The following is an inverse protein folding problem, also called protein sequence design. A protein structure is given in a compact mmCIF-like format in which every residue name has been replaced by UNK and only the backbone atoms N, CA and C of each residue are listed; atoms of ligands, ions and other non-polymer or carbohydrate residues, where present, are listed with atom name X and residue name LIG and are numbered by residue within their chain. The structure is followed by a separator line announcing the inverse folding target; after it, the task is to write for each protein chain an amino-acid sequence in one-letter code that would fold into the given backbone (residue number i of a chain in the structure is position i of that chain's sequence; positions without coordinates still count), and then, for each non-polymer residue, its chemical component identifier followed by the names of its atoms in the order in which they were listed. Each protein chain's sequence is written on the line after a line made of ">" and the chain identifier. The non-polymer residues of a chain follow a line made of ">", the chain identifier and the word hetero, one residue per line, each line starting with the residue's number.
data_IF_404378791787
#
_entry.id   IF_404378791787
#
_cell.length_a   1.000
_cell.length_b   1.000
_cell.length_c   1.000
_cell.angle_alpha   90.00
_cell.angle_beta   90.00
_cell.angle_gamma   90.00
#
_symmetry.space_group_name_H-M   'P 1'
#
loop_
_entity.id
_entity.type
_entity.pdbx_description
1 polymer ?
#
# COMPACT_ATOMS: atom_id res chain seq x y z
N UNK A 1 3.72 -11.01 -28.22
CA UNK A 1 3.17 -9.81 -27.81
C UNK A 1 2.31 -10.33 -26.70
N UNK A 2 2.29 -12.00 -26.14
CA UNK A 2 1.68 -13.10 -25.24
C UNK A 2 2.21 -12.40 -23.47
N UNK A 3 3.55 -12.96 -23.60
CA UNK A 3 4.07 -13.05 -22.69
C UNK A 3 4.53 -11.35 -22.41
N UNK A 4 4.81 -10.88 -23.20
CA UNK A 4 5.50 -9.12 -22.96
C UNK A 4 4.15 -8.70 -22.43
N UNK A 5 2.55 -9.21 -22.23
CA UNK A 5 1.71 -8.44 -21.90
C UNK A 5 1.89 -9.56 -20.61
N UNK A 6 2.00 -10.14 -20.40
CA UNK A 6 1.95 -10.90 -18.86
C UNK A 6 2.59 -10.42 -18.18
N UNK A 7 3.95 -10.01 -18.76
CA UNK A 7 5.40 -9.54 -17.59
C UNK A 7 5.05 -8.05 -17.59
N UNK A 8 4.57 -7.13 -17.97
CA UNK A 8 3.94 -6.27 -17.98
C UNK A 8 2.75 -6.19 -17.26
N UNK A 9 1.62 -6.56 -17.32
CA UNK A 9 0.63 -6.74 -16.54
C UNK A 9 1.05 -6.54 -14.97
N UNK A 10 1.63 -8.03 -15.08
CA UNK A 10 2.33 -8.47 -13.49
C UNK A 10 3.06 -7.21 -13.03
N UNK A 11 4.18 -6.47 -13.52
CA UNK A 11 5.04 -5.63 -12.66
C UNK A 11 4.33 -4.35 -12.80
N UNK A 12 3.19 -3.88 -13.59
CA UNK A 12 2.13 -2.68 -12.94
C UNK A 12 1.56 -3.46 -11.89
N UNK A 13 1.01 -4.28 -11.98
CA UNK A 13 0.30 -4.90 -10.58
C UNK A 13 0.62 -4.74 -9.28
N UNK A 14 2.39 -5.18 -9.50
CA UNK A 14 2.94 -6.20 -8.55
C UNK A 14 4.44 -5.22 -8.07
N UNK A 15 4.93 -4.50 -9.50
CA UNK A 15 6.02 -4.00 -8.97
C UNK A 15 6.51 -2.99 -7.93
N UNK A 16 5.25 -2.20 -7.98
CA UNK A 16 5.61 -1.12 -6.86
C UNK A 16 5.30 -2.36 -4.96
N UNK A 17 4.56 -3.04 -5.02
CA UNK A 17 4.22 -3.95 -4.03
C UNK A 17 5.65 -4.86 -3.47
N UNK A 18 6.42 -5.43 -4.36
CA UNK A 18 7.75 -5.98 -4.50
C UNK A 18 8.35 -5.39 -4.42
N UNK A 19 8.80 -3.86 -4.99
CA UNK A 19 10.00 -2.77 -4.62
C UNK A 19 9.77 -2.53 -2.94
N UNK A 20 8.32 -2.30 -2.22
CA UNK A 20 8.03 -2.11 -1.13
C UNK A 20 8.72 -3.07 0.17
N UNK A 21 8.19 -4.56 -0.35
CA UNK A 21 8.46 -5.36 0.18
C UNK A 21 10.09 -5.43 0.20
N UNK A 22 10.91 -5.55 -0.67
CA UNK A 22 12.83 -5.85 -0.73
C UNK A 22 13.30 -4.98 0.11
N UNK A 23 12.51 -3.51 -0.26
CA UNK A 23 13.54 -2.36 0.51
C UNK A 23 12.84 -2.21 1.50
N UNK A 24 12.09 -2.71 2.50
CA UNK A 24 11.40 -1.70 3.41
C UNK A 24 11.53 -2.92 4.39
N UNK A 25 11.19 -4.49 3.84
CA UNK A 25 10.72 -5.47 5.32
C UNK A 25 11.70 -6.74 5.04
N UNK A 26 12.14 -6.88 3.89
CA UNK A 26 13.40 -7.66 3.36
C UNK A 26 14.80 -7.29 3.99
N UNK A 27 15.25 -6.13 4.20
CA UNK A 27 16.25 -6.21 4.91
C UNK A 27 16.80 -6.25 6.36
N UNK A 28 15.28 -6.62 7.40
CA UNK A 28 15.15 -7.04 8.31
C UNK A 28 13.67 -6.94 8.70
N UNK A 29 13.51 -9.28 8.04
CA UNK A 29 12.51 -9.53 7.90
C UNK A 29 12.68 -10.36 9.51
N UNK A 30 13.41 -10.94 10.16
CA UNK A 30 13.33 -11.26 11.47
C UNK A 30 12.69 -10.35 12.27
N UNK A 31 12.75 -8.61 12.11
CA UNK A 31 12.77 -7.75 13.08
C UNK A 31 10.90 -7.70 12.75
N UNK A 32 10.29 -7.64 11.61
CA UNK A 32 9.12 -7.23 11.02
C UNK A 32 8.54 -8.92 11.66
N UNK A 33 8.65 -10.25 11.70
CA UNK A 33 7.89 -11.48 12.27
C UNK A 33 7.79 -11.03 13.47
N UNK A 34 9.36 -10.79 14.34
CA UNK A 34 8.89 -10.41 15.95
C UNK A 34 8.22 -9.01 16.20
N UNK A 35 8.01 -8.29 15.31
CA UNK A 35 7.49 -7.37 15.72
C UNK A 35 5.82 -7.69 15.66
N UNK A 36 5.36 -8.43 14.30
CA UNK A 36 3.73 -9.07 14.23
C UNK A 36 3.58 -10.42 15.47
N UNK A 37 4.68 -10.70 15.73
CA UNK A 37 4.70 -12.06 16.60
C UNK A 37 4.21 -11.15 18.13
N UNK A 38 5.26 -10.46 18.17
CA UNK A 38 5.45 -9.36 19.53
C UNK A 38 4.22 -8.77 20.16
N UNK A 39 3.65 -8.19 18.92
CA UNK A 39 2.23 -7.45 19.48
C UNK A 39 1.28 -8.86 19.87
N UNK A 40 1.19 -9.52 18.90
CA UNK A 40 0.02 -11.07 19.35
C UNK A 40 1.16 -11.39 21.10
N UNK A 41 1.67 -11.26 21.00
CA UNK A 41 2.57 -11.69 22.15
C UNK A 41 2.52 -10.69 23.65
N UNK A 42 2.16 -9.63 23.32
CA UNK A 42 1.80 -8.67 24.45
C UNK A 42 1.06 -9.17 24.99
N UNK A 43 -0.43 -9.91 24.40
CA UNK A 43 -0.82 -10.74 25.34
C UNK A 43 -0.35 -11.64 26.16
N UNK A 44 0.80 -11.95 26.05
CA UNK A 44 1.70 -12.98 26.44
C UNK A 44 2.61 -12.31 27.37
N UNK A 45 3.34 -11.52 27.37
CA UNK A 45 4.70 -10.99 27.24
C UNK A 45 3.81 -10.15 28.99
N UNK A 46 3.10 -9.41 29.03
CA UNK A 46 1.88 -9.47 30.92
C UNK A 46 2.71 -10.77 31.43
N UNK A 47 3.08 -11.64 30.63
CA UNK A 47 3.52 -12.77 31.61
C UNK A 47 4.89 -12.80 31.46
N UNK A 48 5.72 -12.33 30.96
CA UNK A 48 7.40 -12.65 30.78
C UNK A 48 7.93 -11.58 30.51
N UNK A 49 8.96 -11.20 31.82
CA UNK A 49 9.53 -9.82 31.87
C UNK A 49 10.79 -9.57 30.90
N UNK A 50 10.56 -9.97 29.33
CA UNK A 50 11.61 -8.97 28.55
C UNK A 50 11.42 -7.75 28.08
N UNK A 51 12.31 -7.19 28.35
CA UNK A 51 12.64 -5.72 27.87
C UNK A 51 12.66 -5.77 26.00
N UNK A 52 11.70 -5.75 25.35
CA UNK A 52 11.69 -5.43 24.06
C UNK A 52 11.60 -4.01 23.63
N UNK A 53 12.69 -3.80 23.32
CA UNK A 53 12.88 -2.36 21.97
C UNK A 53 11.55 -1.74 21.34
N UNK A 54 10.95 -0.41 22.05
CA UNK A 54 10.17 0.44 21.28
C UNK A 54 9.58 0.14 19.44
N UNK A 55 8.53 -0.56 19.69
CA UNK A 55 8.53 -1.15 18.30
C UNK A 55 7.53 0.32 17.75
N UNK A 56 7.58 0.32 16.36
CA UNK A 56 6.86 1.36 16.25
C UNK A 56 5.75 0.95 15.99
N UNK A 57 4.23 1.26 16.07
CA UNK A 57 3.14 0.89 15.72
C UNK A 57 2.75 1.06 14.22
N UNK A 58 3.17 2.20 13.64
CA UNK A 58 3.58 2.83 12.65
C UNK A 58 3.98 1.60 11.43
N UNK A 59 4.95 1.05 11.65
CA UNK A 59 5.72 -0.20 10.99
C UNK A 59 4.79 -1.26 10.93
N UNK A 60 4.16 -1.99 11.98
CA UNK A 60 3.44 -2.76 12.06
C UNK A 60 1.81 -2.20 10.81
N UNK A 61 1.45 -0.70 11.12
CA UNK A 61 0.12 -0.58 10.34
C UNK A 61 0.52 -0.49 8.90
N UNK A 62 1.98 0.17 8.09
CA UNK A 62 2.69 -0.16 6.98
C UNK A 62 2.00 -1.84 6.69
N UNK A 63 2.90 -2.33 7.49
CA UNK A 63 3.02 -3.63 6.97
C UNK A 63 1.60 -4.54 6.54
N UNK A 64 0.82 -4.07 7.73
CA UNK A 64 -0.43 -4.96 7.80
C UNK A 64 -0.84 -4.31 6.24
N UNK A 65 -1.22 -2.92 6.26
CA UNK A 65 -1.49 -2.50 5.20
C UNK A 65 -0.69 -2.71 3.85
N UNK A 66 -0.11 -3.49 3.32
CA UNK A 66 0.78 -3.71 2.40
C UNK A 66 0.40 -5.06 2.15
N UNK A 67 0.58 -5.73 3.12
CA UNK A 67 0.37 -7.62 3.13
C UNK A 67 -1.95 -7.27 3.15
N UNK A 68 -2.41 -6.84 3.31
CA UNK A 68 -3.67 -6.93 2.84
C UNK A 68 -3.97 -6.07 0.85
N UNK A 69 -2.91 -5.33 0.58
CA UNK A 69 -3.20 -5.23 -0.47
C UNK A 69 -2.71 -6.49 -0.95
N UNK A 70 -1.34 -6.81 -1.02
CA UNK A 70 -0.85 -7.81 -1.84
C UNK A 70 -2.40 -8.84 -2.02
N UNK A 71 -2.21 -9.07 -1.09
CA UNK A 71 -3.51 -10.53 -1.45
C UNK A 71 -4.86 -10.24 -1.89
N UNK A 72 -5.30 -9.02 -1.79
CA UNK A 72 -6.66 -7.99 -2.65
C UNK A 72 -6.36 -7.92 -4.00
N UNK A 73 -4.96 -7.74 -3.74
CA UNK A 73 -4.76 -7.44 -5.71
C UNK A 73 -4.25 -9.25 -6.04
N UNK A 74 -3.42 -10.56 -5.84
CA UNK A 74 -3.34 -11.66 -6.15
C UNK A 74 -4.68 -11.89 -6.33
N UNK A 75 -5.66 -12.01 -5.24
CA UNK A 75 -7.75 -12.46 -5.62
C UNK A 75 -7.87 -11.96 -6.78
N UNK A 76 -7.38 -10.38 -6.99
CA UNK A 76 -8.23 -10.19 -8.16
C UNK A 76 -7.38 -10.49 -9.92
N UNK A 77 -6.06 -10.50 -9.47
CA UNK A 77 -5.47 -10.42 -10.58
C UNK A 77 -4.71 -11.69 -11.41
N UNK A 78 -5.02 -12.57 -10.51
CA UNK A 78 -3.75 -13.75 -10.71
C UNK A 78 -4.23 -14.46 -12.38
N UNK A 79 -5.52 -14.94 -11.74
CA UNK A 79 -6.65 -15.76 -12.44
C UNK A 79 -6.36 -15.13 -14.21
N UNK A 80 -6.78 -13.88 -13.86
CA UNK A 80 -7.03 -12.43 -15.22
C UNK A 80 -4.82 -12.54 -16.00
N UNK A 81 -4.11 -12.57 -15.28
CA UNK A 81 -2.98 -12.64 -15.60
C UNK A 81 -2.66 -13.90 -16.40
N UNK A 82 -3.05 -15.51 -15.93
CA UNK A 82 -2.65 -16.58 -16.42
C UNK A 82 -3.42 -16.60 -17.46
N UNK A 83 -4.29 -16.07 -17.86
CA UNK A 83 -5.37 -15.51 -19.38
C UNK A 83 -4.87 -15.06 -20.41
N UNK A 84 -3.63 -14.11 -19.69
CA UNK A 84 -3.40 -12.75 -20.75
C UNK A 84 -1.87 -13.68 -21.40
N UNK A 85 -1.40 -15.06 -21.02
CA UNK A 85 -0.18 -15.81 -21.94
C UNK A 85 -0.94 -16.26 -23.09
N UNK A 86 -2.11 -16.44 -23.12
CA UNK A 86 -3.07 -17.19 -24.24
C UNK A 86 -2.40 -16.00 -25.68
N UNK A 87 -2.44 -16.51 -26.66
CA UNK A 87 -2.74 -15.50 -28.23
C UNK A 87 -3.57 -14.62 -28.20
N UNK A 88 -4.88 -14.77 -27.52
CA UNK A 88 -5.64 -14.01 -27.85
C UNK A 88 -5.76 -13.01 -26.83
N UNK A 89 -5.99 -11.62 -27.18
CA UNK A 89 -6.67 -10.63 -26.21
C UNK A 89 -8.41 -10.41 -25.85
N UNK A 90 -8.89 -10.06 -25.11
CA UNK A 90 -10.05 -9.83 -25.14
C UNK A 90 -10.77 -9.06 -25.51
N UNK A 91 -12.07 -9.24 -26.30
CA UNK A 91 -12.55 -8.50 -26.92
C UNK A 91 -13.60 -8.90 -28.61
N UNK A 92 -13.66 -9.88 -28.45
CA UNK A 92 -14.41 -11.24 -29.46
C UNK A 92 -15.37 -11.07 -28.98
N UNK A 93 -16.19 -10.42 -28.24
CA UNK A 93 -17.74 -10.28 -27.76
C UNK A 93 -18.31 -8.74 -27.43
N UNK A 94 -17.19 -7.75 -28.17
CA UNK A 94 -17.73 -6.39 -27.97
C UNK A 94 -16.95 -5.65 -26.83
N UNK A 95 -15.74 -6.62 -26.08
CA UNK A 95 -15.16 -5.87 -24.97
C UNK A 95 -14.00 -5.62 -25.18
N UNK A 96 -13.44 -4.46 -23.70
CA UNK A 96 -12.44 -3.58 -23.91
C UNK A 96 -11.05 -4.39 -24.67
N UNK A 97 -10.33 -4.08 -25.53
CA UNK A 97 -9.00 -4.95 -25.48
C UNK A 97 -7.71 -4.85 -24.22
N UNK A 98 -8.59 -2.97 -23.62
CA UNK A 98 -7.55 -3.14 -22.78
C UNK A 98 -7.53 -3.38 -21.13
N UNK A 99 -8.54 -4.75 -21.13
CA UNK A 99 -8.88 -5.20 -20.14
C UNK A 99 -7.70 -5.34 -18.92
N UNK A 100 -6.82 -6.16 -19.62
CA UNK A 100 -5.74 -6.67 -19.36
C UNK A 100 -4.78 -5.60 -18.43
N UNK A 101 -4.71 -4.51 -19.24
CA UNK A 101 -3.89 -3.28 -19.05
C UNK A 101 -4.57 -2.53 -17.93
N UNK A 102 -5.80 -2.54 -17.53
CA UNK A 102 -6.67 -1.30 -16.83
C UNK A 102 -7.07 -2.23 -15.35
N UNK A 103 -6.76 -3.44 -15.86
CA UNK A 103 -7.22 -4.81 -14.12
C UNK A 103 -5.97 -4.74 -13.71
N UNK A 104 -4.42 -4.64 -14.23
CA UNK A 104 -3.41 -4.57 -13.55
C UNK A 104 -2.73 -2.92 -13.21
N UNK A 105 -3.66 -2.08 -13.42
CA UNK A 105 -3.17 -0.51 -13.00
C UNK A 105 -4.35 -0.25 -12.41
N UNK A 106 -5.93 -1.05 -11.92
CA UNK A 106 -6.89 -1.31 -10.42
C UNK A 106 -6.29 -1.95 -9.72
N UNK A 107 -5.33 -3.33 -9.94
CA UNK A 107 -4.82 -3.90 -8.95
C UNK A 107 -3.97 -2.87 -8.58
N UNK A 108 -2.89 -2.28 -8.85
CA UNK A 108 -1.61 -1.78 -8.33
C UNK A 108 -2.61 -0.25 -7.81
N UNK A 109 -3.42 0.41 -8.57
CA UNK A 109 -4.10 1.24 -7.39
C UNK A 109 -4.76 0.38 -5.77
N UNK A 110 -5.32 -0.64 -6.18
CA UNK A 110 -5.59 -1.63 -4.51
C UNK A 110 -4.98 -1.37 -3.95
N UNK A 111 -3.73 -1.91 -3.80
CA UNK A 111 -2.52 -2.37 -3.37
C UNK A 111 -1.78 -1.59 -2.69
N UNK A 112 -1.75 0.12 -3.19
CA UNK A 112 -1.32 1.30 -3.03
C UNK A 112 -2.18 2.04 -1.96
N UNK A 113 -3.86 1.68 -1.94
CA UNK A 113 -4.97 1.97 -0.93
C UNK A 113 -4.76 1.60 -0.05
N UNK A 114 -5.16 0.02 0.08
CA UNK A 114 -4.64 -0.85 0.70
C UNK A 114 -3.32 -0.60 2.17
N UNK A 115 -2.53 -0.24 1.26
CA UNK A 115 -0.83 0.18 2.42
C UNK A 115 -1.34 1.52 2.71
N UNK A 116 -2.18 2.62 2.05
CA UNK A 116 -2.05 4.53 2.29
C UNK A 116 -3.46 3.71 3.84
N UNK A 117 -4.45 3.48 3.46
CA UNK A 117 -5.54 2.89 4.23
C UNK A 117 -5.28 2.32 6.00
N UNK A 118 -3.91 1.13 5.62
CA UNK A 118 -3.70 1.22 6.56
C UNK A 118 -3.08 1.48 7.60
N UNK A 119 -2.12 2.55 6.98
CA UNK A 119 -1.28 3.43 7.68
C UNK A 119 -2.29 4.42 8.74
N UNK A 120 -3.23 5.23 7.84
CA UNK A 120 -3.91 5.95 8.33
C UNK A 120 -5.31 5.38 9.24
N UNK A 121 -5.16 4.49 9.20
CA UNK A 121 -6.24 3.30 9.88
C UNK A 121 -5.82 2.83 11.31
N UNK A 122 -5.02 2.81 11.48
CA UNK A 122 -3.89 2.54 12.50
C UNK A 122 -3.60 4.12 13.66
N UNK A 123 -3.00 5.15 12.95
CA UNK A 123 -3.19 6.18 13.35
C UNK A 123 -4.61 6.70 13.77
N UNK A 124 -5.49 6.65 13.09
CA UNK A 124 -6.76 6.79 13.75
C UNK A 124 -7.46 6.24 14.68
N UNK A 125 -7.15 4.61 15.26
CA UNK A 125 -7.15 4.29 16.24
C UNK A 125 -6.34 3.86 17.24
N UNK A 126 -5.22 4.67 16.71
CA UNK A 126 -4.04 5.53 18.24
C UNK A 126 -4.69 6.56 18.67
N UNK A 127 -5.68 7.30 17.66
CA UNK A 127 -5.54 9.16 18.39
C UNK A 127 -7.34 8.93 18.78
N UNK A 128 -7.79 7.81 18.52
CA UNK A 128 -9.38 7.91 18.73
C UNK A 128 -10.43 8.73 17.52
N UNK A 129 -9.54 9.17 16.82
CA UNK A 129 -10.41 9.77 15.61
C UNK A 129 -11.51 9.05 15.34
N UNK A 130 -12.73 8.77 15.34
CA UNK A 130 -13.70 8.11 14.88
C UNK A 130 -13.81 8.32 13.39
N UNK A 131 -13.95 9.94 13.31
CA UNK A 131 -14.16 10.19 11.72
C UNK A 131 -12.93 9.95 10.84
N UNK A 132 -11.60 10.10 11.04
CA UNK A 132 -11.05 9.19 9.98
C UNK A 132 -11.36 8.03 9.72
N UNK A 133 -11.34 6.93 11.14
CA UNK A 133 -11.41 5.72 10.66
C UNK A 133 -12.47 5.19 9.69
N UNK A 134 -14.42 6.02 10.02
CA UNK A 134 -15.34 6.35 8.76
C UNK A 134 -15.06 6.63 7.42
N UNK A 135 -14.02 7.76 7.62
CA UNK A 135 -13.43 7.80 6.19
C UNK A 135 -12.35 6.93 5.12
N UNK A 136 -11.99 6.21 6.36
CA UNK A 136 -10.92 5.00 5.70
C UNK A 136 -12.01 4.00 5.05
N UNK A 137 -13.13 3.54 5.90
CA UNK A 137 -14.01 2.66 5.19
C UNK A 137 -15.03 2.98 4.42
N UNK A 138 -15.53 4.51 4.32
CA UNK A 138 -15.51 4.73 3.26
C UNK A 138 -15.48 5.11 2.05
N UNK A 139 -13.69 5.09 2.07
CA UNK A 139 -13.21 5.45 1.17
C UNK A 139 -12.91 3.83 -0.05
N UNK A 140 -12.76 3.15 1.12
CA UNK A 140 -12.52 1.58 0.63
C UNK A 140 -13.71 1.40 -0.27
N UNK A 141 -14.96 1.59 0.74
CA UNK A 141 -16.50 1.01 -0.19
C UNK A 141 -16.20 2.17 -1.18
N UNK A 142 -16.06 3.32 -1.39
CA UNK A 142 -16.45 3.62 -2.70
C UNK A 142 -15.13 3.46 -3.48
N UNK A 143 -14.46 3.35 -3.72
CA UNK A 143 -13.37 2.64 -5.06
C UNK A 143 -13.99 1.54 -5.14
N UNK A 144 -14.37 0.61 -4.24
CA UNK A 144 -14.71 -0.98 -4.60
C UNK A 144 -16.45 -0.43 -5.77
N UNK A 145 -17.14 0.39 -5.33
CA UNK A 145 -18.24 0.96 -5.78
C UNK A 145 -17.81 1.40 -7.10
N UNK A 146 -16.80 2.17 -7.46
CA UNK A 146 -16.31 2.80 -8.55
C UNK A 146 -16.08 1.95 -9.91
N UNK A 147 -15.65 0.74 -9.24
CA UNK A 147 -15.34 -0.35 -10.03
C UNK A 147 -16.34 -1.06 -10.70
N UNK A 148 -17.50 -0.88 -10.42
CA UNK A 148 -19.24 -1.21 -10.85
C UNK A 148 -19.29 -0.18 -11.98
N UNK A 149 -18.44 0.59 -12.32
CA UNK A 149 -18.90 1.25 -13.30
C UNK A 149 -17.95 1.06 -14.52
N UNK A 150 -17.29 -0.65 -14.10
CA UNK A 150 -16.85 -0.86 -15.20
C UNK A 150 -18.31 -1.57 -16.65
N UNK A 151 -17.95 -1.21 -17.93
CA UNK A 151 -16.56 -1.40 -18.39
C UNK A 151 -15.75 0.18 -18.87
N UNK A 152 -16.86 1.22 -18.12
CA UNK A 152 -16.66 2.48 -18.38
C UNK A 152 -15.09 2.92 -17.51
N UNK A 153 -13.90 2.64 -18.26
CA UNK A 153 -13.07 3.31 -17.51
C UNK A 153 -12.22 4.25 -17.00
N UNK A 154 -12.96 5.22 -17.84
CA UNK A 154 -12.30 6.26 -17.68
C UNK A 154 -13.10 6.71 -15.94
N UNK A 155 -14.44 6.35 -15.56
CA UNK A 155 -15.29 6.60 -14.98
C UNK A 155 -14.91 6.06 -13.69
N UNK A 156 -14.31 4.98 -13.54
CA UNK A 156 -13.05 3.86 -12.57
C UNK A 156 -12.19 4.06 -11.88
N UNK A 157 -11.14 4.09 -13.19
CA UNK A 157 -9.46 4.12 -12.50
C UNK A 157 -9.18 5.71 -12.68
N UNK A 158 -9.96 6.80 -13.19
CA UNK A 158 -9.15 8.26 -12.81
C UNK A 158 -9.90 8.48 -11.82
N UNK A 159 -11.28 8.37 -10.58
CA UNK A 159 -11.31 8.91 -9.48
C UNK A 159 -10.60 7.70 -8.15
N UNK A 160 -10.64 6.44 -9.65
CA UNK A 160 -9.52 5.80 -7.83
C UNK A 160 -8.38 6.46 -7.84
N UNK A 161 -7.45 7.00 -8.90
CA UNK A 161 -5.92 7.59 -8.79
C UNK A 161 -6.22 8.76 -7.83
N UNK A 162 -7.09 9.57 -8.42
CA UNK A 162 -7.37 10.46 -7.75
C UNK A 162 -7.27 10.70 -6.18
N UNK A 163 -7.99 9.41 -6.01
CA UNK A 163 -8.33 8.94 -4.65
C UNK A 163 -7.32 8.41 -3.65
N UNK A 164 -6.19 8.17 -4.65
CA UNK A 164 -5.04 7.21 -4.59
C UNK A 164 -4.28 8.28 -3.96
N UNK A 165 -3.85 8.63 -4.70
CA UNK A 165 -3.61 10.31 -5.07
C UNK A 165 -3.21 11.32 -3.16
N UNK A 166 -5.24 11.50 -3.15
CA UNK A 166 -5.17 12.35 -1.81
C UNK A 166 -5.27 10.75 -0.55
N UNK A 167 -5.10 9.69 -0.63
CA UNK A 167 -4.67 8.87 0.57
C UNK A 167 -3.33 8.91 0.79
N UNK A 168 -2.56 8.93 -0.42
CA UNK A 168 -0.76 8.82 -0.20
C UNK A 168 -0.54 10.26 0.70
N UNK A 169 -0.93 11.23 -0.25
CA UNK A 169 -0.66 12.45 1.05
C UNK A 169 -1.08 12.24 2.44
N UNK A 170 -2.39 12.31 2.63
CA UNK A 170 -2.79 12.08 4.11
C UNK A 170 -2.14 10.99 4.98
N UNK A 171 -1.67 9.63 4.16
CA UNK A 171 -0.66 8.95 4.59
C UNK A 171 0.71 9.42 5.01
N UNK A 172 0.81 9.86 4.09
CA UNK A 172 2.54 10.91 4.34
C UNK A 172 2.12 11.96 5.65
N UNK A 173 1.35 12.64 6.09
CA UNK A 173 0.92 13.24 7.05
C UNK A 173 0.95 12.39 7.86
N UNK A 174 -0.03 11.96 8.44
CA UNK A 174 -0.24 10.63 9.45
C UNK A 174 1.27 10.08 9.72
N UNK A 175 2.04 10.16 8.84
CA UNK A 175 3.49 9.09 9.65
C UNK A 175 4.55 9.96 9.70
N UNK A 176 4.10 11.34 9.46
CA UNK A 176 4.97 12.48 10.05
C UNK A 176 5.77 13.28 9.37
N UNK A 177 5.45 13.21 7.84
CA UNK A 177 5.75 13.96 6.84
C UNK A 177 5.30 15.37 6.83
N UNK A 178 6.41 16.21 6.58
CA UNK A 178 5.61 17.35 6.55
C UNK A 178 6.66 18.28 5.48
N UNK A 179 6.26 18.97 4.14
CA UNK A 179 6.22 20.15 3.34
C UNK A 179 7.98 20.22 3.60
N UNK A 180 8.20 20.63 4.88
CA UNK A 180 9.93 20.92 5.68
C UNK A 180 10.72 19.62 5.04
N UNK A 181 10.46 18.59 5.46
CA UNK A 181 11.04 17.37 5.39
C UNK A 181 11.15 16.60 3.99
N UNK A 182 10.28 16.82 3.29
CA UNK A 182 10.23 16.62 1.92
C UNK A 182 11.21 17.98 1.26
N UNK A 183 11.29 19.10 1.40
CA UNK A 183 12.43 20.30 1.22
C UNK A 183 13.68 19.85 1.22
N UNK A 184 13.65 18.82 2.38
CA UNK A 184 14.87 18.95 3.39
C UNK A 184 15.74 17.51 2.39
N UNK A 185 15.08 16.47 2.01
CA UNK A 185 15.10 15.50 1.45
C UNK A 185 15.74 16.03 0.00
N UNK A 186 14.82 16.53 -0.71
CA UNK A 186 14.83 16.91 -1.68
C UNK A 186 16.28 17.45 -2.31
N UNK A 187 16.68 18.75 -1.20
CA UNK A 187 17.80 19.17 -1.25
C UNK A 187 19.24 18.50 -0.43
N UNK A 188 18.49 16.99 0.03
CA UNK A 188 19.84 15.89 0.18
C UNK A 188 20.95 16.97 1.57
N UNK A 189 19.87 17.86 2.27
CA UNK A 189 20.12 18.48 3.85
C UNK A 189 20.04 17.92 4.74
N UNK A 190 19.33 16.49 4.70
CA UNK A 190 19.17 15.55 6.02
C UNK A 190 19.86 15.39 6.52
N UNK A 191 21.10 15.21 5.97
CA UNK A 191 22.29 14.60 6.78
C UNK A 191 23.34 15.20 7.90
N UNK A 192 23.07 16.61 7.03
CA UNK A 192 23.62 17.79 8.01
C UNK A 192 22.68 17.96 9.48
N UNK A 193 21.53 17.75 9.11
CA UNK A 193 20.42 18.35 10.27
C UNK A 193 20.37 17.03 11.02
N UNK A 194 20.52 15.44 10.86
CA UNK A 194 21.00 14.64 11.62
C UNK A 194 22.20 15.01 12.31
N UNK A 195 22.95 15.07 11.72
CA UNK A 195 24.40 15.21 12.15
C UNK A 195 24.71 16.51 13.62
N UNK A 196 23.58 17.55 12.99
CA UNK A 196 23.46 18.79 13.97
C UNK A 196 23.00 18.18 15.01
N UNK A 197 21.80 17.23 15.16
CA UNK A 197 20.73 17.23 16.27
C UNK A 197 21.65 15.82 17.55
N UNK A 198 22.39 15.27 16.68
CA UNK A 198 22.98 14.55 17.49
C UNK A 198 24.56 14.84 18.13
N UNK A 199 24.70 16.22 18.16
CA UNK A 199 25.91 17.14 18.82
C UNK A 199 25.32 17.31 20.74
N UNK A 200 25.55 16.54 22.16
CA UNK A 200 25.31 16.44 22.96
C UNK A 200 25.42 18.30 22.84
N UNK A 201 24.78 18.91 24.09
CA UNK A 201 24.21 20.08 24.21
C UNK A 201 25.69 20.21 25.67
#
# INVERSE_FOLDING_TARGET
>A
MTASVFFGCTFIAFGPAIALFLFTIARDPLRVIFLIAGKANEGLLVLSQEETMPISIRQLAYVSGLGFGFMSGAFSVVNILADSVGPGTVGIHGDSQHYFISSAFMTLAMILLHTFWGVVFFEACEKERWGSLAAVVLSHLLVSCLTFANPHYEGSLIPTYIILSLMATWAFFCAGGSLRNLKLCLTCKDKDFLLANHRPR
#
